data_IF_923587474050
#
_entry.id   IF_923587474050
#
_cell.length_a   1.000
_cell.length_b   1.000
_cell.length_c   1.000
_cell.angle_alpha   90.00
_cell.angle_beta   90.00
_cell.angle_gamma   90.00
#
_symmetry.space_group_name_H-M   'P 1'
#
loop_
_entity.id
_entity.type
_entity.pdbx_description
1 polymer ?
#
# COMPACT_ATOMS: atom_id res chain seq x y z
N UNK A 1 -7.17 -2.35 -11.96
CA UNK A 1 -6.75 -1.99 -10.91
C UNK A 1 -7.59 -0.82 -10.32
N UNK A 2 -8.73 -0.21 -10.87
CA UNK A 2 -9.24 0.73 -9.33
C UNK A 2 -10.44 0.07 -8.96
N UNK A 3 -10.82 -1.30 -8.82
CA UNK A 3 -11.67 -2.02 -7.93
C UNK A 3 -10.88 -2.23 -6.51
N UNK A 4 -9.31 -2.60 -6.96
CA UNK A 4 -9.01 -2.64 -5.52
C UNK A 4 -8.26 -1.68 -4.61
N UNK A 5 -8.06 -0.54 -5.16
CA UNK A 5 -8.18 0.59 -4.56
C UNK A 5 -9.07 1.72 -3.88
N UNK A 6 -10.54 1.63 -4.63
CA UNK A 6 -12.09 1.70 -4.32
C UNK A 6 -12.24 1.31 -3.23
N UNK A 7 -11.68 -0.15 -2.92
CA UNK A 7 -12.53 -0.60 -1.29
C UNK A 7 -11.71 -0.36 -0.34
N UNK A 8 -10.44 -0.24 -0.81
CA UNK A 8 -9.67 0.04 0.55
C UNK A 8 -9.37 1.41 0.76
N UNK A 9 -9.62 2.52 0.31
CA UNK A 9 -10.34 3.88 -0.09
C UNK A 9 -11.51 3.89 1.26
N UNK A 10 -12.57 3.15 0.00
CA UNK A 10 -13.85 2.86 0.93
C UNK A 10 -13.76 2.53 2.68
N UNK A 11 -12.60 1.78 2.94
CA UNK A 11 -12.53 1.46 4.53
C UNK A 11 -11.56 2.45 5.21
N UNK A 12 -11.33 3.32 4.51
CA UNK A 12 -10.95 4.46 4.83
C UNK A 12 -12.29 5.68 5.20
N UNK A 13 -13.03 6.06 4.29
CA UNK A 13 -13.76 6.95 3.70
C UNK A 13 -15.17 6.77 4.82
N UNK A 14 -15.49 5.95 5.28
CA UNK A 14 -16.25 6.30 6.97
C UNK A 14 -15.99 7.09 7.90
N UNK A 15 -14.42 8.01 7.68
CA UNK A 15 -13.78 9.18 8.25
C UNK A 15 -13.18 9.59 7.26
N UNK A 16 -13.78 10.74 6.48
CA UNK A 16 -12.87 11.80 6.11
C UNK A 16 -11.62 11.90 5.10
N UNK A 17 -11.98 11.14 3.66
CA UNK A 17 -11.06 11.82 2.01
C UNK A 17 -11.73 11.74 1.52
N UNK A 18 -11.60 12.72 0.83
CA UNK A 18 -11.88 12.60 -0.69
C UNK A 18 -10.53 12.51 -1.85
N UNK A 19 -10.63 11.43 -2.19
CA UNK A 19 -9.28 11.00 -3.09
C UNK A 19 -9.58 10.86 -4.79
N UNK A 20 -8.55 10.31 -5.09
CA UNK A 20 -8.70 10.21 -6.34
C UNK A 20 -8.07 9.65 -7.04
N UNK A 21 -8.50 8.30 -7.69
CA UNK A 21 -7.05 7.59 -8.59
C UNK A 21 -6.35 7.56 -9.32
N UNK A 22 -5.05 7.09 -9.78
CA UNK A 22 -4.48 7.19 -11.13
C UNK A 22 -4.39 5.52 -11.16
N UNK A 23 -5.11 4.86 -12.17
CA UNK A 23 -4.58 3.36 -13.00
C UNK A 23 -3.54 4.34 -13.66
N UNK A 24 -2.34 3.70 -13.27
CA UNK A 24 -1.03 3.67 -14.45
C UNK A 24 -1.30 2.43 -15.34
N UNK A 25 -1.98 2.33 -16.20
CA UNK A 25 -1.69 1.66 -17.40
C UNK A 25 -0.42 1.84 -17.90
N UNK A 26 0.17 1.04 -18.47
CA UNK A 26 2.20 2.00 -18.95
C UNK A 26 1.33 2.26 -20.49
N UNK A 27 0.04 1.68 -20.79
CA UNK A 27 0.10 2.10 -22.21
C UNK A 27 -0.39 3.83 -21.95
N UNK A 28 -0.71 3.93 -20.81
CA UNK A 28 -1.20 5.61 -20.66
C UNK A 28 -0.17 6.85 -20.77
N UNK A 29 0.82 6.36 -19.69
CA UNK A 29 2.09 6.58 -19.55
C UNK A 29 3.18 6.63 -21.03
N UNK A 30 3.06 5.53 -21.88
CA UNK A 30 3.84 5.23 -22.79
C UNK A 30 3.49 6.22 -23.78
N UNK A 31 2.37 6.79 -23.79
CA UNK A 31 1.75 7.85 -24.59
C UNK A 31 2.43 9.38 -24.78
N UNK A 32 3.25 9.74 -23.45
CA UNK A 32 4.29 10.45 -23.86
C UNK A 32 5.19 10.12 -24.75
N UNK A 33 5.29 10.66 -25.97
CA UNK A 33 6.85 10.26 -26.53
C UNK A 33 7.89 10.18 -26.03
N UNK A 34 8.11 11.11 -25.02
CA UNK A 34 9.28 10.72 -23.91
C UNK A 34 9.28 9.73 -22.60
N UNK A 35 7.98 9.05 -22.87
CA UNK A 35 8.39 8.06 -21.24
C UNK A 35 8.97 6.81 -22.29
N UNK A 36 8.46 6.48 -23.44
CA UNK A 36 9.21 4.87 -24.28
C UNK A 36 10.84 5.57 -24.57
N UNK A 37 10.80 7.04 -24.98
CA UNK A 37 12.06 7.16 -24.87
C UNK A 37 12.93 6.87 -23.59
N UNK A 38 12.64 7.59 -22.86
CA UNK A 38 13.15 7.19 -21.22
C UNK A 38 13.66 5.82 -20.57
N UNK A 39 12.87 4.91 -20.86
CA UNK A 39 12.63 3.96 -21.19
C UNK A 39 13.74 3.34 -21.59
N UNK A 40 13.93 3.47 -23.09
CA UNK A 40 15.45 3.38 -23.78
C UNK A 40 16.45 3.63 -23.23
N UNK A 41 16.48 5.26 -22.54
CA UNK A 41 17.58 5.60 -21.90
C UNK A 41 17.97 5.26 -21.22
N UNK A 42 16.51 4.80 -20.00
CA UNK A 42 16.81 4.31 -18.50
C UNK A 42 17.61 2.34 -18.82
N UNK A 43 17.03 2.26 -19.83
CA UNK A 43 17.49 0.88 -20.03
C UNK A 43 19.20 0.80 -20.42
N UNK A 44 19.61 1.95 -21.22
CA UNK A 44 21.21 2.19 -21.93
C UNK A 44 22.12 2.59 -20.07
N UNK A 45 21.62 3.46 -19.40
CA UNK A 45 22.23 3.70 -18.49
C UNK A 45 22.51 2.47 -17.37
N UNK A 46 21.83 1.31 -17.28
CA UNK A 46 21.32 0.59 -16.06
C UNK A 46 22.02 -0.96 -16.42
N UNK A 47 22.55 -1.58 -15.62
CA UNK A 47 23.36 -3.17 -16.43
C UNK A 47 22.35 -4.28 -15.53
N UNK A 48 22.44 -4.98 -16.39
CA UNK A 48 21.40 -6.03 -16.20
C UNK A 48 21.84 -6.74 -14.37
N UNK A 49 23.19 -6.39 -14.29
CA UNK A 49 22.88 -6.82 -12.51
C UNK A 49 22.14 -5.94 -11.83
N UNK A 50 22.19 -4.68 -11.91
CA UNK A 50 21.71 -3.90 -11.05
C UNK A 50 20.30 -3.60 -11.47
N UNK A 51 19.37 -3.74 -12.51
CA UNK A 51 18.52 -4.00 -12.13
C UNK A 51 18.00 -5.59 -12.13
N UNK A 52 18.06 -6.52 -11.86
CA UNK A 52 18.31 -7.77 -11.40
C UNK A 52 18.48 -7.29 -9.84
N UNK A 53 19.31 -6.90 -9.24
CA UNK A 53 19.81 -6.97 -7.81
C UNK A 53 18.39 -6.00 -7.30
N UNK A 54 17.97 -5.24 -8.10
CA UNK A 54 17.08 -4.30 -7.78
C UNK A 54 15.57 -4.54 -7.88
N UNK A 55 14.83 -5.40 -8.64
CA UNK A 55 13.73 -6.28 -8.08
C UNK A 55 14.08 -7.49 -7.88
N UNK A 56 15.15 -7.91 -6.43
CA UNK A 56 15.35 -9.30 -6.40
C UNK A 56 13.91 -9.40 -5.48
N UNK A 57 13.71 -8.87 -4.14
CA UNK A 57 12.12 -9.05 -3.31
C UNK A 57 11.29 -8.46 -3.85
N UNK A 58 10.93 -7.89 -5.17
CA UNK A 58 9.95 -7.62 -5.28
C UNK A 58 9.43 -8.70 -6.58
N UNK A 59 10.43 -8.53 -7.68
CA UNK A 59 9.61 -9.64 -8.84
C UNK A 59 9.75 -11.21 -8.79
N UNK A 60 8.99 -11.98 -8.95
CA UNK A 60 8.40 -13.20 -8.66
C UNK A 60 9.72 -13.77 -9.19
N UNK A 61 11.02 -14.70 -8.39
CA UNK A 61 11.97 -15.39 -8.67
C UNK A 61 11.66 -16.63 -9.63
N UNK A 62 12.20 -16.52 -11.01
CA UNK A 62 12.05 -18.10 -11.72
C UNK A 62 13.09 -18.22 -12.14
N UNK A 63 13.40 -19.49 -12.50
CA UNK A 63 14.38 -20.30 -13.23
C UNK A 63 14.70 -19.89 -14.19
N UNK A 64 14.33 -19.39 -15.45
CA UNK A 64 14.45 -18.69 -16.53
C UNK A 64 13.22 -17.03 -16.41
N UNK A 65 14.00 -16.19 -15.93
CA UNK A 65 13.40 -14.76 -15.67
C UNK A 65 13.49 -14.54 -17.55
N UNK A 66 12.38 -14.01 -17.24
CA UNK A 66 11.59 -12.85 -18.31
C UNK A 66 12.31 -11.35 -18.74
N UNK A 67 12.65 -10.94 -19.51
CA UNK A 67 13.20 -9.62 -19.15
C UNK A 67 12.46 -8.62 -18.82
N UNK A 68 10.60 -9.14 -18.70
CA UNK A 68 9.92 -7.90 -18.37
C UNK A 68 10.44 -7.48 -16.56
N UNK A 69 10.93 -8.61 -15.93
CA UNK A 69 11.47 -9.10 -14.33
C UNK A 69 12.98 -7.91 -14.26
N UNK A 70 13.85 -7.63 -15.02
CA UNK A 70 14.79 -6.73 -15.10
C UNK A 70 14.04 -5.29 -15.39
N UNK A 71 13.44 -5.21 -16.28
CA UNK A 71 12.80 -4.13 -17.16
C UNK A 71 11.52 -3.17 -15.61
N UNK A 72 11.40 -3.76 -14.57
CA UNK A 72 10.01 -3.52 -13.76
C UNK A 72 10.62 -2.86 -13.30
N UNK A 73 11.33 -2.57 -12.11
CA UNK A 73 12.03 -1.66 -11.50
C UNK A 73 12.50 -0.49 -12.09
N UNK A 74 12.96 -0.68 -13.33
CA UNK A 74 13.18 0.87 -14.05
C UNK A 74 11.93 1.73 -14.29
N UNK A 75 10.98 0.75 -14.91
CA UNK A 75 9.48 1.44 -15.01
C UNK A 75 9.11 2.82 -13.39
N UNK A 76 9.35 1.26 -12.89
CA UNK A 76 8.69 1.82 -11.44
C UNK A 76 9.15 3.41 -10.82
N UNK A 77 10.66 3.42 -11.31
CA UNK A 77 11.48 4.95 -11.11
C UNK A 77 11.34 5.63 -12.42
N UNK A 78 10.77 5.61 -13.67
CA UNK A 78 10.54 6.60 -14.30
C UNK A 78 9.26 7.41 -13.95
N UNK A 79 8.19 6.34 -13.40
CA UNK A 79 6.59 6.48 -12.62
C UNK A 79 6.91 7.82 -11.77
N UNK A 80 7.91 7.89 -10.75
CA UNK A 80 8.49 8.41 -9.74
C UNK A 80 8.20 10.36 -10.94
N UNK A 81 8.98 10.19 -11.76
CA UNK A 81 9.43 11.63 -13.38
C UNK A 81 7.49 11.91 -13.49
N UNK A 82 6.83 10.87 -14.24
CA UNK A 82 5.90 11.04 -14.61
C UNK A 82 4.59 11.23 -14.52
N UNK A 83 4.83 10.92 -13.10
CA UNK A 83 3.54 11.18 -12.25
C UNK A 83 4.11 12.66 -11.24
N UNK A 84 5.14 13.19 -11.53
CA UNK A 84 5.63 14.37 -11.51
C UNK A 84 5.38 14.36 -9.72
N UNK A 85 5.50 13.13 -8.90
CA UNK A 85 5.51 13.32 -7.30
C UNK A 85 7.26 13.64 -6.84
N UNK A 86 6.88 14.18 -5.43
CA UNK A 86 8.27 14.32 -4.34
C UNK A 86 8.46 13.29 -4.20
N UNK A 87 7.50 12.69 -3.54
CA UNK A 87 8.16 11.25 -2.67
C UNK A 87 7.42 10.11 -3.42
N UNK A 88 7.80 8.59 -2.85
CA UNK A 88 7.27 7.50 -2.88
C UNK A 88 7.32 6.64 -1.72
N UNK A 89 5.78 6.21 -1.81
CA UNK A 89 5.97 5.69 -0.43
C UNK A 89 6.01 3.52 -0.56
N UNK A 90 6.33 2.95 0.06
CA UNK A 90 6.37 1.55 -0.30
C UNK A 90 6.89 0.66 0.95
N UNK A 91 6.69 -0.77 0.78
CA UNK A 91 7.10 -1.06 2.42
C UNK A 91 8.86 -1.24 2.33
N UNK A 92 9.21 -2.01 3.18
CA UNK A 92 10.92 -1.66 3.29
C UNK A 92 11.27 -3.19 2.41
N UNK A 93 10.72 -3.98 1.57
CA UNK A 93 10.98 -4.70 0.62
C UNK A 93 11.10 -4.12 -0.92
N UNK A 94 10.67 -2.85 -0.67
CA UNK A 94 10.95 -2.05 -2.14
C UNK A 94 12.46 -1.41 -2.43
N UNK A 95 13.10 -1.29 -0.94
CA UNK A 95 14.09 -0.54 -0.83
C UNK A 95 15.08 -0.78 -1.50
N UNK A 96 15.38 -1.58 -2.21
CA UNK A 96 16.63 -1.69 -3.17
C UNK A 96 16.13 -1.19 -5.02
N UNK A 97 14.79 -1.01 -4.83
CA UNK A 97 13.88 -0.24 -6.23
C UNK A 97 14.32 1.20 -6.05
N UNK A 98 13.83 1.86 -4.66
CA UNK A 98 14.05 3.60 -4.30
C UNK A 98 15.46 3.60 -4.33
N UNK A 99 16.37 2.82 -4.24
CA UNK A 99 17.89 3.07 -4.00
C UNK A 99 18.56 3.60 -5.49
N UNK A 100 17.31 2.27 -6.17
CA UNK A 100 18.71 2.19 -7.89
C UNK A 100 17.95 3.86 -8.38
N UNK A 101 16.51 3.65 -8.24
CA UNK A 101 15.58 5.11 -8.77
C UNK A 101 16.65 6.52 -8.40
N UNK A 102 17.21 6.55 -7.33
CA UNK A 102 17.84 7.51 -6.74
C UNK A 102 19.14 7.94 -7.21
N UNK A 103 20.04 6.43 -8.02
CA UNK A 103 21.11 7.02 -8.29
C UNK A 103 20.76 7.11 -9.89
N UNK A 104 19.67 6.22 -10.51
CA UNK A 104 19.75 6.82 -12.17
C UNK A 104 19.21 7.68 -12.71
N UNK A 105 17.73 8.04 -11.79
CA UNK A 105 17.05 9.35 -11.74
C UNK A 105 18.06 10.51 -12.18
N UNK A 106 19.28 10.94 -11.49
CA UNK A 106 19.88 12.09 -11.44
C UNK A 106 20.94 12.03 -13.16
N UNK A 107 20.60 10.78 -14.01
CA UNK A 107 21.95 10.82 -14.37
C UNK A 107 20.53 10.74 -16.19
N UNK A 108 19.15 10.50 -15.77
CA UNK A 108 19.05 10.96 -16.93
C UNK A 108 18.09 12.56 -16.68
N UNK A 109 19.12 13.81 -15.94
CA UNK A 109 18.52 14.94 -15.58
C UNK A 109 17.44 15.13 -14.85
N UNK A 110 16.92 13.75 -13.76
CA UNK A 110 15.86 13.74 -13.57
C UNK A 110 15.89 14.47 -11.59
N UNK A 111 15.29 15.24 -11.32
CA UNK A 111 15.22 14.85 -9.81
C UNK A 111 15.49 13.77 -8.89
N UNK A 112 16.12 13.71 -7.59
CA UNK A 112 16.13 12.91 -6.59
C UNK A 112 14.51 13.06 -5.82
N UNK A 113 13.66 11.65 -5.34
CA UNK A 113 12.42 11.68 -4.67
C UNK A 113 13.19 10.95 -3.52
N UNK A 114 11.55 11.57 -1.94
CA UNK A 114 11.58 11.25 -0.82
C UNK A 114 11.22 9.68 -0.99
N UNK A 115 11.62 8.80 -0.46
CA UNK A 115 11.29 6.97 -0.04
C UNK A 115 11.07 7.21 1.19
N UNK A 116 9.53 6.41 1.64
CA UNK A 116 9.13 6.55 2.77
C UNK A 116 8.74 5.05 2.56
N UNK A 117 9.21 4.24 3.48
CA UNK A 117 9.33 2.94 3.56
C UNK A 117 8.63 2.71 4.89
N UNK A 118 7.75 1.80 4.88
CA UNK A 118 6.75 0.89 5.94
C UNK A 118 7.74 -0.50 6.17
N UNK A 119 7.28 -0.61 7.80
CA UNK A 119 8.37 -1.94 7.94
C UNK A 119 7.04 -3.07 7.80
N UNK A 120 7.31 -4.47 7.19
CA UNK A 120 6.84 -5.60 7.00
C UNK A 120 6.64 -5.60 7.91
N UNK A 121 5.19 -5.95 7.87
CA UNK A 121 3.65 -6.61 8.80
C UNK A 121 3.91 -8.18 9.13
N UNK A 122 4.06 -8.55 9.93
CA UNK A 122 3.63 -9.87 10.16
C UNK A 122 2.73 -10.63 9.80
N UNK A 123 2.52 -11.66 8.56
CA UNK A 123 1.02 -12.46 8.93
C UNK A 123 0.88 -12.97 10.40
N UNK A 124 -0.49 -13.42 10.61
CA UNK A 124 -1.27 -14.03 11.62
C UNK A 124 -0.05 -14.79 11.99
N UNK A 125 0.38 -16.28 11.55
CA UNK A 125 1.06 -16.89 11.48
C UNK A 125 2.48 -16.36 12.12
N UNK A 126 3.34 -15.14 11.89
CA UNK A 126 4.14 -14.98 12.92
C UNK A 126 5.28 -14.96 11.26
N UNK A 127 5.45 -15.57 9.94
CA UNK A 127 5.88 -15.28 8.87
C UNK A 127 5.40 -13.88 8.07
N UNK A 128 6.39 -13.85 7.04
CA UNK A 128 5.54 -12.51 5.51
C UNK A 128 4.24 -12.73 5.89
N UNK A 129 3.28 -11.86 5.80
CA UNK A 129 1.76 -11.90 4.84
C UNK A 129 2.28 -12.26 3.62
N UNK A 130 1.80 -13.44 3.04
CA UNK A 130 2.03 -13.83 1.42
C UNK A 130 0.92 -13.91 1.01
N UNK A 131 0.97 -13.42 -0.10
CA UNK A 131 -0.35 -13.79 -0.82
C UNK A 131 -0.40 -14.51 -1.30
N UNK A 132 0.41 -15.64 -1.77
CA UNK A 132 0.05 -17.56 -1.91
C UNK A 132 -0.33 -18.15 -0.74
N UNK A 133 0.11 -17.75 0.51
CA UNK A 133 -0.08 -18.53 1.68
C UNK A 133 -1.78 -17.68 2.48
N UNK A 134 -2.63 -18.29 1.90
CA UNK A 134 -4.51 -18.39 2.49
C UNK A 134 -4.34 -18.21 3.57
N UNK A 135 -3.36 -18.59 4.74
CA UNK A 135 -3.56 -19.02 6.07
C UNK A 135 -2.55 -17.62 7.03
N UNK A 136 -1.93 -17.20 5.92
CA UNK A 136 -1.13 -16.37 6.60
C UNK A 136 -1.43 -15.04 6.68
N UNK A 137 -2.55 -14.69 5.71
CA UNK A 137 -3.57 -13.79 5.23
C UNK A 137 -4.86 -13.44 5.78
N UNK A 138 -5.55 -11.98 6.22
CA UNK A 138 -7.15 -11.92 5.75
C UNK A 138 -7.37 -11.41 4.80
N UNK A 139 -8.03 -11.58 4.06
CA UNK A 139 -8.76 -11.27 2.40
C UNK A 139 -10.26 -9.97 3.16
N UNK A 140 -10.04 -8.77 1.97
CA UNK A 140 -11.45 -8.18 2.47
C UNK A 140 -12.77 -8.62 2.38
N UNK A 141 -12.91 -9.75 1.96
CA UNK A 141 -14.36 -10.64 1.57
C UNK A 141 -14.60 -12.03 2.27
N UNK A 142 -13.57 -12.20 3.51
CA UNK A 142 -13.31 -13.36 4.20
C UNK A 142 -14.83 -13.24 4.94
N UNK A 143 -15.49 -14.30 5.34
CA UNK A 143 -16.83 -14.26 6.27
C UNK A 143 -15.99 -14.06 7.60
N UNK A 144 -17.08 -13.56 8.35
CA UNK A 144 -16.95 -13.26 9.95
C UNK A 144 -16.33 -14.53 10.30
N UNK A 145 -16.95 -15.90 10.26
CA UNK A 145 -16.52 -17.04 10.93
C UNK A 145 -15.24 -17.64 10.26
N UNK A 146 -14.53 -17.03 9.02
CA UNK A 146 -13.33 -17.94 8.49
C UNK A 146 -12.10 -16.83 9.47
N UNK A 147 -12.76 -15.62 9.37
CA UNK A 147 -11.68 -14.55 9.84
C UNK A 147 -11.45 -15.13 11.87
N UNK A 148 -12.45 -15.43 12.74
CA UNK A 148 -12.44 -15.86 13.29
C UNK A 148 -11.87 -17.29 13.81
N UNK A 149 -11.71 -18.15 12.73
CA UNK A 149 -11.27 -19.02 13.03
C UNK A 149 -9.34 -19.05 12.42
N UNK A 150 -8.97 -18.18 11.58
CA UNK A 150 -7.98 -18.00 11.28
C UNK A 150 -7.29 -17.30 11.95
N UNK A 151 -7.88 -16.64 13.15
CA UNK A 151 -7.43 -15.54 14.36
C UNK A 151 -7.02 -16.92 15.41
N UNK A 152 -8.08 -17.44 15.40
CA UNK A 152 -7.73 -18.88 16.54
C UNK A 152 -6.57 -19.45 16.31
N UNK A 153 -6.36 -19.96 15.14
CA UNK A 153 -4.95 -20.54 14.44
C UNK A 153 -3.85 -19.78 14.64
N UNK A 154 -4.30 -18.76 14.60
CA UNK A 154 -2.93 -17.77 14.43
C UNK A 154 -1.65 -17.69 15.60
N UNK A 155 -0.19 -17.71 15.63
CA UNK A 155 0.44 -18.35 16.51
C UNK A 155 0.54 -16.61 18.08
N UNK A 156 0.39 -17.25 19.22
CA UNK A 156 0.70 -16.16 20.13
C UNK A 156 1.53 -16.43 20.86
N UNK A 157 2.59 -16.90 21.21
CA UNK A 157 3.46 -17.81 21.91
C UNK A 157 3.53 -17.06 23.51
N UNK A 158 3.14 -17.52 24.44
CA UNK A 158 3.18 -16.41 25.82
C UNK A 158 4.71 -15.65 26.02
N UNK A 159 4.76 -14.75 26.78
CA UNK A 159 5.76 -13.80 26.83
C UNK A 159 6.72 -13.92 25.51
N UNK A 160 6.08 -13.87 24.32
CA UNK A 160 7.29 -13.59 23.13
C UNK A 160 6.56 -12.36 22.82
N UNK A 161 7.78 -11.33 22.51
CA UNK A 161 7.24 -10.03 21.66
C UNK A 161 6.95 -9.80 20.73
N UNK A 162 6.62 -9.01 19.97
CA UNK A 162 6.03 -8.66 18.67
C UNK A 162 7.55 -8.42 17.57
N UNK A 163 8.24 -7.98 18.07
CA UNK A 163 9.84 -8.60 17.72
C UNK A 163 10.48 -9.59 17.57
N UNK A 164 9.75 -10.31 18.27
CA UNK A 164 10.52 -11.29 17.95
C UNK A 164 9.40 -12.53 17.77
N UNK A 165 8.98 -12.59 16.44
CA UNK A 165 7.67 -13.11 15.97
C UNK A 165 6.76 -13.40 16.63
N UNK A 166 6.10 -12.55 17.27
CA UNK A 166 4.71 -12.84 17.57
C UNK A 166 3.85 -11.35 16.70
N UNK A 167 2.97 -12.33 15.88
CA UNK A 167 2.09 -12.14 14.78
C UNK A 167 1.11 -11.52 15.49
N UNK A 168 0.45 -11.82 16.63
CA UNK A 168 -0.44 -11.09 17.03
C UNK A 168 -0.30 -9.78 17.57
N UNK A 169 0.65 -9.93 18.01
CA UNK A 169 0.89 -8.67 19.15
C UNK A 169 1.22 -7.49 18.09
N UNK A 170 2.19 -7.96 16.79
CA UNK A 170 2.37 -7.18 15.53
C UNK A 170 1.65 -6.58 14.72
N UNK A 171 0.27 -7.62 14.80
CA UNK A 171 -1.27 -7.08 14.13
C UNK A 171 -1.62 -5.86 14.72
N UNK A 172 -1.51 -6.09 16.21
CA UNK A 172 -1.69 -4.73 17.32
C UNK A 172 -1.55 -3.90 17.05
N UNK A 173 -0.19 -4.05 17.06
CA UNK A 173 0.89 -2.47 16.63
C UNK A 173 0.43 -2.06 15.92
N UNK A 174 0.68 -2.37 14.27
CA UNK A 174 0.85 -2.24 13.00
C UNK A 174 -0.95 -1.64 12.50
N UNK A 175 -2.03 -2.18 12.94
CA UNK A 175 -3.26 -2.47 12.52
C UNK A 175 -4.33 -1.73 13.46
N UNK A 176 -4.24 -2.60 14.92
CA UNK A 176 -5.78 -2.08 15.72
C UNK A 176 -4.99 -0.72 16.54
N UNK A 177 -4.13 -0.64 16.82
CA UNK A 177 -3.31 0.57 17.27
C UNK A 177 -3.68 1.87 16.56
N UNK A 178 -3.36 1.95 15.42
CA UNK A 178 -3.44 2.43 14.22
C UNK A 178 -4.70 3.15 14.27
N UNK A 179 -5.77 2.39 13.71
CA UNK A 179 -7.05 1.73 13.59
C UNK A 179 -7.93 2.70 14.74
N UNK A 180 -7.98 2.48 15.95
CA UNK A 180 -8.32 2.88 17.16
C UNK A 180 -8.12 4.39 17.53
N UNK A 181 -6.57 4.52 16.89
CA UNK A 181 -5.98 6.63 17.32
C UNK A 181 -6.35 6.76 15.94
N UNK A 182 -6.71 6.81 14.64
CA UNK A 182 -7.65 7.44 13.77
C UNK A 182 -9.26 7.51 14.49
N UNK A 183 -9.93 6.74 14.71
CA UNK A 183 -11.71 6.59 15.18
C UNK A 183 -11.48 7.98 15.97
N UNK A 184 -10.52 7.92 17.60
CA UNK A 184 -10.70 8.21 18.28
C UNK A 184 -9.04 8.66 18.74
N UNK A 185 -8.50 9.65 18.41
CA UNK A 185 -6.89 10.31 18.60
C UNK A 185 -6.74 9.84 20.64
N UNK A 186 -5.99 9.00 20.93
CA UNK A 186 -5.53 9.29 22.53
C UNK A 186 -6.78 8.14 23.27
N UNK A 187 -7.48 7.32 22.66
CA UNK A 187 -8.66 6.51 23.39
C UNK A 187 -8.51 5.16 23.78
N UNK A 188 -6.59 4.70 23.50
CA UNK A 188 -6.31 3.68 23.76
C UNK A 188 -6.53 2.70 23.21
N UNK A 189 -6.24 1.25 23.16
CA UNK A 189 -7.03 -0.32 22.93
C UNK A 189 -7.85 -1.12 24.42
N UNK A 190 -8.70 -1.58 24.54
CA UNK A 190 -9.20 -2.35 25.20
C UNK A 190 -8.57 -3.72 24.80
N UNK A 191 -8.03 -4.51 26.23
CA UNK A 191 -7.58 -5.88 25.81
C UNK A 191 -8.15 -6.77 27.11
N UNK A 192 -9.26 -7.53 27.22
CA UNK A 192 -10.03 -7.81 28.45
C UNK A 192 -10.33 -6.79 28.82
N UNK A 193 -10.25 -6.67 29.95
CA UNK A 193 -10.77 -5.78 31.11
C UNK A 193 -9.89 -4.39 31.05
N UNK A 194 -8.84 -4.61 30.70
CA UNK A 194 -7.61 -3.30 30.75
C UNK A 194 -7.53 -2.39 29.59
N UNK A 195 -6.98 -1.66 29.74
CA UNK A 195 -7.48 -0.25 28.77
C UNK A 195 -5.63 0.22 28.34
N UNK A 196 -5.22 -0.15 27.60
CA UNK A 196 -3.64 0.77 27.18
C UNK A 196 -3.56 2.11 26.21
N UNK A 197 -3.07 2.39 26.53
CA UNK A 197 -3.04 4.37 25.93
C UNK A 197 -1.96 4.31 24.52
N UNK A 198 -0.94 3.04 24.69
CA UNK A 198 0.48 2.89 24.07
C UNK A 198 0.57 1.49 23.79
N UNK A 199 1.22 0.77 22.66
CA UNK A 199 1.24 -0.56 22.22
C UNK A 199 2.39 -1.05 23.10
N UNK A 200 3.12 -0.29 23.69
CA UNK A 200 4.25 -0.56 24.43
C UNK A 200 3.71 -1.04 26.28
N UNK A 201 2.93 -0.19 26.57
CA UNK A 201 2.10 -0.42 27.92
C UNK A 201 1.31 -2.12 27.75
N UNK A 202 0.51 -2.23 26.20
CA UNK A 202 0.33 -3.34 26.17
C UNK A 202 1.34 -4.82 25.86
N UNK A 203 2.11 -4.42 24.86
CA UNK A 203 3.38 -5.25 25.10
C UNK A 203 3.88 -5.49 26.32
N UNK A 204 4.29 -4.64 27.56
CA UNK A 204 4.76 -5.17 28.25
C UNK A 204 4.03 -5.52 29.59
N UNK A 205 3.21 -5.70 29.47
CA UNK A 205 1.83 -6.27 29.93
C UNK A 205 1.50 -7.74 29.68
N UNK A 206 1.73 -7.92 28.09
CA UNK A 206 1.82 -9.37 27.95
C UNK A 206 3.19 -10.23 28.35
N UNK A 207 4.07 -9.38 28.04
CA UNK A 207 5.27 -10.12 28.67
C UNK A 207 5.63 -10.60 30.43
N UNK A 208 4.81 -9.50 30.84
CA UNK A 208 4.71 -9.82 32.72
C UNK A 208 4.35 -11.12 33.18
N UNK A 209 3.27 -11.60 31.55
CA UNK A 209 2.27 -12.68 32.24
C UNK A 209 0.90 -12.01 32.82
N UNK A 210 0.47 -10.93 32.54
CA UNK A 210 -1.09 -10.31 33.06
C UNK A 210 -2.06 -11.20 33.12
N UNK A 211 -2.66 -11.76 33.92
CA UNK A 211 -3.85 -12.58 33.52
C UNK A 211 -4.41 -12.57 32.72
N UNK A 212 -5.39 -11.24 32.66
CA UNK A 212 -6.28 -10.47 31.46
C UNK A 212 -5.93 -9.93 30.50
N UNK A 213 -4.42 -10.06 30.29
CA UNK A 213 -3.65 -10.02 28.71
C UNK A 213 -3.55 -11.44 28.46
N UNK A 214 -4.35 -12.06 27.88
CA UNK A 214 -4.20 -13.82 27.15
C UNK A 214 -3.88 -13.86 26.12
N UNK A 215 -3.72 -14.45 25.35
CA UNK A 215 -3.44 -14.95 23.82
C UNK A 215 -5.19 -14.66 23.14
N UNK A 216 -6.14 -15.69 23.97
CA UNK A 216 -7.25 -15.08 23.45
C UNK A 216 -7.59 -13.95 23.33
N UNK A 217 -7.49 -13.28 24.43
CA UNK A 217 -7.67 -11.79 25.01
C UNK A 217 -7.27 -11.06 23.59
N UNK A 218 -6.07 -11.04 23.37
CA UNK A 218 -5.46 -10.29 22.18
C UNK A 218 -6.41 -10.86 20.74
N UNK A 219 -6.45 -11.81 20.92
CA UNK A 219 -6.80 -12.17 19.26
C UNK A 219 -8.07 -11.96 19.40
N UNK A 220 -9.20 -11.86 20.42
CA UNK A 220 -10.51 -11.41 20.71
C UNK A 220 -10.78 -10.01 20.19
N UNK A 221 -9.66 -9.64 20.50
CA UNK A 221 -9.01 -7.88 20.58
C UNK A 221 -9.17 -7.01 19.04
N UNK A 222 -8.72 -8.12 18.46
CA UNK A 222 -8.15 -8.08 17.11
C UNK A 222 -9.25 -8.01 16.01
N UNK A 223 -10.02 -9.13 16.30
CA UNK A 223 -11.47 -9.50 15.70
C UNK A 223 -12.57 -8.38 16.13
N UNK A 224 -12.75 -7.77 17.27
CA UNK A 224 -13.74 -7.18 17.93
C UNK A 224 -13.75 -5.25 16.70
N UNK A 225 -12.36 -4.89 16.58
CA UNK A 225 -11.66 -4.05 15.66
C UNK A 225 -11.66 -3.96 14.53
N UNK A 226 -11.76 -5.86 13.99
CA UNK A 226 -11.61 -5.77 12.48
C UNK A 226 -12.73 -6.37 12.31
N UNK A 227 -13.20 -7.28 12.41
CA UNK A 227 -14.83 -7.41 11.60
C UNK A 227 -15.52 -6.62 11.65
N UNK A 228 -16.34 -5.59 12.48
CA UNK A 228 -17.04 -4.27 11.58
C UNK A 228 -16.81 -3.62 10.50
N UNK A 229 -15.05 -3.66 10.41
CA UNK A 229 -14.79 -2.42 9.43
C UNK A 229 -14.75 -3.52 8.25
N UNK A 230 -14.76 -4.85 8.24
CA UNK A 230 -14.45 -5.84 7.23
C UNK A 230 -15.88 -5.68 6.60
N UNK A 231 -17.04 -6.29 7.57
CA UNK A 231 -18.76 -6.31 7.61
C UNK A 231 -19.10 -5.07 6.57
N UNK A 232 -18.59 -3.66 6.73
CA UNK A 232 -19.07 -2.89 5.85
C UNK A 232 -18.47 -2.81 4.28
N UNK A 233 -17.54 -3.69 3.99
CA UNK A 233 -16.57 -4.19 2.68
C UNK A 233 -17.83 -5.03 2.14
N UNK A 234 -17.90 -6.19 3.04
CA UNK A 234 -18.79 -7.69 2.76
C UNK A 234 -20.24 -7.21 2.00
N UNK A 235 -20.89 -6.00 2.69
CA UNK A 235 -22.26 -5.06 2.34
C UNK A 235 -22.32 -4.53 1.16
N UNK A 236 -21.40 -3.70 1.36
CA UNK A 236 -20.88 -3.22 -0.40
C UNK A 236 -21.00 -4.25 -1.52
N UNK A 237 -20.15 -5.29 -1.59
CA UNK A 237 -19.67 -6.35 -2.67
C UNK A 237 -20.70 -7.10 -2.75
N UNK A 238 -22.06 -6.94 -2.39
CA UNK A 238 -23.44 -7.43 -2.29
C UNK A 238 -23.93 -6.36 -3.63
N UNK A 239 -23.12 -5.42 -4.30
CA UNK A 239 -23.89 -4.68 -4.81
C UNK A 239 -24.07 -5.47 -6.54
N UNK A 240 -24.59 -5.66 -7.28
CA UNK A 240 -24.71 -6.54 -8.95
C UNK A 240 -23.36 -6.14 -9.89
N UNK A 241 -23.10 -4.85 -9.40
CA UNK A 241 -21.87 -4.53 -10.01
C UNK A 241 -20.90 -4.69 -9.90
N UNK A 242 -20.80 -4.89 -8.32
CA UNK A 242 -19.31 -5.13 -7.63
C UNK A 242 -18.82 -6.85 -7.75
N UNK A 243 -20.19 -7.28 -7.64
CA UNK A 243 -20.15 -8.99 -7.48
C UNK A 243 -19.61 -9.23 -9.33
N UNK A 244 -19.99 -8.70 -10.07
CA UNK A 244 -20.06 -9.00 -11.23
C UNK A 244 -18.36 -9.09 -11.88
N UNK A 245 -18.08 -7.26 -11.26
CA UNK A 245 -16.36 -7.01 -11.20
C UNK A 245 -15.58 -7.85 -10.65
N UNK A 246 -16.04 -8.72 -9.48
CA UNK A 246 -15.44 -9.23 -8.34
C UNK A 246 -15.05 -11.04 -9.29
N UNK A 247 -16.22 -11.29 -10.07
CA UNK A 247 -15.93 -12.14 -10.94
C UNK A 247 -14.99 -12.45 -11.98
N UNK A 248 -15.49 -11.54 -12.40
CA UNK A 248 -14.54 -10.81 -14.10
C UNK A 248 -13.40 -10.81 -13.71
N UNK A 249 -12.65 -10.37 -12.52
CA UNK A 249 -11.47 -9.91 -12.01
C UNK A 249 -10.54 -11.59 -11.71
N UNK A 250 -11.70 -12.52 -10.73
CA UNK A 250 -11.31 -13.92 -10.08
C UNK A 250 -12.08 -14.32 -10.37
N UNK A 251 -11.92 -15.24 -11.72
CA UNK A 251 -13.14 -16.08 -12.10
C UNK A 251 -12.29 -17.63 -11.25
N UNK A 252 -13.82 -18.18 -11.12
CA UNK A 252 -13.32 -19.86 -10.25
C UNK A 252 -12.27 -20.63 -10.93
N UNK A 253 -12.59 -20.55 -12.37
CA UNK A 253 -11.99 -21.79 -13.31
C UNK A 253 -10.43 -20.90 -14.07
N UNK A 254 -9.24 -21.76 -13.19
CA UNK A 254 -8.31 -21.29 -13.90
C UNK A 254 -8.13 -21.34 -15.50
N UNK A 255 -8.58 -22.14 -16.22
CA UNK A 255 -8.57 -23.27 -17.26
C UNK A 255 -9.14 -22.01 -17.92
N UNK A 256 -10.50 -21.77 -18.07
CA UNK A 256 -11.32 -20.77 -18.72
C UNK A 256 -10.69 -18.98 -19.11
N UNK A 257 -9.61 -18.92 -18.02
CA UNK A 257 -9.21 -17.82 -17.84
C UNK A 257 -7.63 -18.01 -18.61
N UNK A 258 -7.36 -18.71 -19.19
CA UNK A 258 -5.98 -18.97 -19.83
C UNK A 258 -6.60 -18.66 -21.36
N UNK A 259 -7.77 -19.28 -21.58
CA UNK A 259 -8.14 -18.82 -22.75
C UNK A 259 -9.09 -18.09 -23.53
N UNK A 260 -9.40 -17.30 -22.38
CA UNK A 260 -9.72 -15.58 -22.21
C UNK A 260 -8.99 -14.79 -22.71
N UNK A 261 -7.89 -14.64 -21.98
CA UNK A 261 -6.47 -13.95 -21.83
C UNK A 261 -6.07 -14.08 -23.51
N UNK A 262 -5.70 -15.18 -23.89
CA UNK A 262 -5.55 -15.80 -25.28
C UNK A 262 -5.97 -15.27 -26.09
N UNK A 263 -7.40 -15.09 -26.46
CA UNK A 263 -8.41 -14.73 -27.32
C UNK A 263 -8.24 -13.36 -27.16
N UNK A 264 -8.82 -12.85 -26.02
CA UNK A 264 -8.87 -11.30 -25.66
C UNK A 264 -7.24 -10.49 -26.12
N UNK A 265 -6.44 -10.65 -26.06
CA UNK A 265 -4.70 -10.85 -26.08
C UNK A 265 -4.25 -10.81 -27.47
N UNK A 266 -5.17 -12.13 -28.59
CA UNK A 266 -5.33 -11.99 -29.87
C UNK A 266 -6.37 -11.25 -30.62
N UNK A 267 -7.24 -10.40 -30.31
CA UNK A 267 -8.06 -9.47 -30.62
C UNK A 267 -8.05 -8.03 -30.45
N UNK A 268 -7.00 -7.67 -29.24
CA UNK A 268 -6.59 -6.44 -28.61
C UNK A 268 -5.29 -6.25 -29.79
N UNK A 269 -6.60 -5.01 -30.75
CA UNK A 269 -5.75 -4.49 -31.93
C UNK A 269 -5.31 -3.59 -30.72
N UNK A 270 -3.74 -3.40 -30.92
CA UNK A 270 -2.53 -1.97 -30.48
C UNK A 270 -4.01 -0.73 -30.38
N UNK A 271 -4.27 -0.61 -31.54
CA UNK A 271 -5.24 0.81 -32.10
C UNK A 271 -6.23 1.14 -31.29
N UNK A 272 -7.08 0.36 -31.32
CA UNK A 272 -7.84 0.63 -29.75
C UNK A 272 -7.51 1.55 -28.57
N UNK A 273 -6.39 0.62 -28.01
CA UNK A 273 -5.73 1.33 -26.69
C UNK A 273 -5.08 2.88 -27.13
N UNK A 274 -5.00 3.59 -27.92
CA UNK A 274 -4.36 4.30 -28.59
C UNK A 274 -5.25 6.08 -28.72
N UNK A 275 -6.84 6.24 -28.06
CA UNK A 275 -7.42 6.85 -28.68
C UNK A 275 -8.06 7.88 -27.24
N UNK A 276 -7.61 7.05 -25.91
CA UNK A 276 -8.20 7.68 -24.63
C UNK A 276 -7.12 8.83 -23.91
N UNK A 277 -7.83 10.35 -23.80
CA UNK A 277 -7.47 11.62 -23.15
C UNK A 277 -8.02 11.48 -21.75
N UNK A 278 -7.78 10.22 -21.18
CA UNK A 278 -7.93 10.28 -19.47
C UNK A 278 -6.52 10.66 -18.65
N UNK A 279 -5.78 10.43 -19.26
CA UNK A 279 -4.15 11.29 -18.97
C UNK A 279 -4.04 12.71 -18.37
N UNK A 280 -5.02 13.16 -19.66
CA UNK A 280 -4.28 14.74 -20.17
C UNK A 280 -5.88 15.13 -18.86
N UNK A 281 -6.74 14.73 -19.30
CA UNK A 281 -7.76 15.52 -17.79
C UNK A 281 -7.44 14.89 -16.83
N UNK A 282 -6.73 13.94 -16.12
CA UNK A 282 -6.05 13.82 -14.66
C UNK A 282 -5.14 14.70 -14.19
N UNK A 283 -4.55 14.95 -15.27
CA UNK A 283 -3.68 15.77 -15.11
C UNK A 283 -4.07 17.20 -14.79
N UNK A 284 -4.83 17.76 -15.90
CA UNK A 284 -6.04 19.01 -15.41
C UNK A 284 -6.82 19.30 -14.36
N UNK A 285 -7.32 17.82 -13.97
CA UNK A 285 -8.21 17.99 -12.76
C UNK A 285 -7.00 17.93 -11.48
N UNK A 286 -6.54 17.10 -11.72
CA UNK A 286 -4.55 17.63 -10.55
C UNK A 286 -4.16 18.96 -10.32
N UNK A 287 -3.79 19.88 -11.33
CA UNK A 287 -3.35 20.76 -11.36
C UNK A 287 -4.73 21.95 -10.97
N UNK A 288 -5.75 21.83 -11.25
CA UNK A 288 -6.98 22.44 -11.02
C UNK A 288 -7.45 22.54 -9.64
N UNK A 289 -7.31 21.27 -8.71
CA UNK A 289 -7.14 20.69 -7.37
C UNK A 289 -6.18 21.33 -6.89
N UNK A 290 -4.98 21.16 -7.23
CA UNK A 290 -4.03 22.16 -6.54
C UNK A 290 -4.18 23.41 -6.77
N UNK A 291 -4.70 23.74 -7.58
CA UNK A 291 -5.05 25.62 -7.09
C UNK A 291 -5.79 26.01 -6.20
N UNK A 292 -6.49 25.41 -5.54
CA UNK A 292 -7.55 25.29 -4.42
C UNK A 292 -7.28 24.85 -3.17
N UNK A 293 -5.87 24.23 -3.26
CA UNK A 293 -5.23 23.74 -2.08
C UNK A 293 -4.32 25.18 -0.97
N UNK A 294 -4.69 25.00 0.22
CA UNK A 294 -3.79 25.53 0.66
C UNK A 294 -2.27 25.85 1.08
N UNK A 295 -1.29 26.58 0.68
CA UNK A 295 -0.28 26.09 1.34
C UNK A 295 0.39 25.68 2.47
N UNK A 296 1.48 24.87 2.20
CA UNK A 296 2.14 23.47 3.40
C UNK A 296 3.09 25.00 4.36
N UNK A 297 2.38 24.45 5.80
CA UNK A 297 2.95 25.43 6.74
C UNK A 297 4.28 24.88 7.46
N UNK A 298 4.92 25.69 7.98
CA UNK A 298 6.74 24.81 8.28
C UNK A 298 5.70 24.58 9.77
N UNK A 299 4.99 24.83 10.25
CA UNK A 299 4.80 23.63 11.35
C UNK A 299 3.84 21.83 11.05
N UNK A 300 3.47 22.10 9.85
CA UNK A 300 3.02 20.74 9.21
C UNK A 300 3.99 20.23 8.97
N UNK A 301 5.32 20.41 8.57
CA UNK A 301 6.59 20.05 8.00
C UNK A 301 6.89 18.98 9.01
N UNK A 302 7.13 19.40 10.60
CA UNK A 302 7.50 19.43 11.74
C UNK A 302 6.38 18.03 12.11
N UNK A 303 5.00 17.86 12.44
CA UNK A 303 4.21 17.13 12.21
C UNK A 303 4.32 16.09 11.33
N UNK A 304 4.56 16.01 9.78
CA UNK A 304 5.07 15.14 9.01
C UNK A 304 6.24 14.05 9.48
N UNK A 305 6.92 15.13 9.87
CA UNK A 305 8.62 14.69 10.70
C UNK A 305 8.00 13.49 11.50
N UNK A 306 7.30 13.93 12.29
CA UNK A 306 6.96 12.99 13.76
C UNK A 306 6.27 12.14 13.12
N UNK A 307 5.49 12.08 12.09
CA UNK A 307 4.40 11.74 11.99
C UNK A 307 5.29 9.84 11.29
N UNK A 308 6.25 10.38 10.13
CA UNK A 308 6.63 9.72 9.90
C UNK A 308 8.20 9.12 9.79
N UNK A 309 8.25 9.44 11.01
CA UNK A 309 9.79 9.64 12.46
C UNK A 309 10.74 9.10 11.51
N UNK A 310 10.46 10.67 10.57
CA UNK A 310 12.05 11.32 9.86
C UNK A 310 12.40 12.59 10.57
N UNK A 311 14.09 12.80 10.20
CA UNK A 311 14.74 13.67 10.75
C UNK A 311 14.27 15.15 9.92
N UNK A 312 14.12 16.30 10.42
CA UNK A 312 13.45 17.31 9.80
C UNK A 312 14.24 18.07 9.11
N UNK A 313 15.74 17.97 9.03
CA UNK A 313 16.22 18.25 7.84
C UNK A 313 16.20 17.33 6.55
N UNK A 314 15.83 16.23 6.63
CA UNK A 314 15.58 15.00 5.70
C UNK A 314 14.04 16.12 4.44
N UNK A 315 13.97 16.69 5.12
CA UNK A 315 12.40 17.45 4.37
C UNK A 315 11.95 18.95 4.05
N UNK A 316 14.34 19.52 4.39
CA UNK A 316 14.67 20.78 3.81
C UNK A 316 13.78 21.15 2.29
N UNK A 317 13.94 20.11 1.00
CA UNK A 317 13.87 20.00 0.15
C UNK A 317 12.61 20.41 -0.76
N UNK A 318 12.08 20.16 0.54
CA UNK A 318 10.33 20.25 0.58
C UNK A 318 9.86 21.68 1.06
N UNK A 319 10.35 22.54 1.63
CA UNK A 319 10.19 23.92 2.39
C UNK A 319 9.49 24.89 1.71
N UNK A 320 9.92 24.74 0.22
CA UNK A 320 9.70 25.72 -0.96
C UNK A 320 8.38 25.01 -1.77
N UNK A 321 8.34 23.93 -1.20
CA UNK A 321 6.57 23.62 -2.05
C UNK A 321 5.61 24.31 -1.40
N UNK A 322 4.58 24.56 -2.49
CA UNK A 322 3.33 24.57 -1.62
C UNK A 322 2.56 23.70 -1.62
N UNK A 323 2.74 22.58 -2.23
CA UNK A 323 1.76 21.08 -1.99
C UNK A 323 2.78 20.05 -2.33
N UNK A 324 2.31 19.26 -1.76
CA UNK A 324 3.43 17.67 -1.76
C UNK A 324 2.39 16.57 -2.53
N UNK A 325 2.98 16.28 -3.02
CA UNK A 325 2.91 14.80 -3.82
C UNK A 325 3.54 13.20 -3.39
N UNK A 326 2.73 13.05 -3.31
CA UNK A 326 3.53 11.40 -2.85
C UNK A 326 2.49 10.28 -3.54
N UNK A 327 2.87 9.51 -4.34
CA UNK A 327 2.79 8.00 -5.02
C UNK A 327 2.41 6.74 -3.96
N UNK A 328 1.74 6.33 -3.72
CA UNK A 328 1.94 5.32 -3.58
C UNK A 328 1.31 3.92 -4.65
N UNK A 329 2.30 3.17 -5.25
CA UNK A 329 2.09 1.71 -5.51
C UNK A 329 1.74 0.56 -5.42
N UNK A 330 1.02 -0.57 -5.44
CA UNK A 330 0.65 -1.71 -5.62
C UNK A 330 1.14 -2.15 -6.63
N UNK A 331 1.77 -3.84 -6.28
CA UNK A 331 1.65 -4.72 -7.48
C UNK A 331 0.29 -5.49 -7.66
N UNK A 332 -0.24 -5.32 -8.62
CA UNK A 332 -1.73 -5.61 -9.16
C UNK A 332 -1.72 -7.66 -8.80
N UNK A 333 -1.08 -8.23 -8.37
CA UNK A 333 -1.17 -9.23 -8.36
C UNK A 333 -1.81 -9.94 -6.44
N UNK A 334 -3.05 -10.52 -6.97
CA UNK A 334 -3.82 -10.88 -6.01
C UNK A 334 -5.05 -10.52 -5.02
N UNK A 335 -5.86 -11.05 -4.43
CA UNK A 335 -7.18 -10.64 -3.65
C UNK A 335 -6.37 -9.37 -3.08
N UNK A 336 -6.86 -8.29 -2.62
CA UNK A 336 -6.78 -7.41 -1.43
C UNK A 336 -7.05 -7.97 -0.37
N UNK A 337 -5.86 -8.06 0.44
CA UNK A 337 -5.64 -8.30 1.71
C UNK A 337 -5.16 -7.21 2.57
N UNK A 338 -4.97 -7.32 4.00
CA UNK A 338 -5.01 -6.09 5.08
C UNK A 338 -3.49 -5.41 5.06
N UNK A 339 -2.95 -5.96 4.41
CA UNK A 339 -1.56 -5.85 4.45
C UNK A 339 -1.80 -4.57 3.36
N UNK A 340 -2.50 -4.45 3.05
CA UNK A 340 -2.68 -3.02 1.52
C UNK A 340 -3.38 -2.11 2.61
N UNK A 341 -3.80 -1.67 3.41
CA UNK A 341 -4.50 -1.30 4.57
C UNK A 341 -3.29 -0.52 4.96
N UNK A 342 -2.50 -0.68 5.55
CA UNK A 342 -1.06 -0.12 6.21
C UNK A 342 -0.65 1.40 5.54
N UNK A 343 0.28 1.06 4.42
CA UNK A 343 0.47 2.26 3.94
C UNK A 343 -0.86 3.48 3.40
N UNK A 344 -2.04 2.82 3.03
CA UNK A 344 -3.38 3.80 3.27
C UNK A 344 -3.60 4.66 4.76
N UNK A 345 -3.05 3.95 5.02
CA UNK A 345 -3.92 4.70 7.01
C UNK A 345 -2.66 5.55 7.10
N UNK A 346 -1.30 5.46 6.68
CA UNK A 346 -0.52 6.19 6.81
C UNK A 346 -1.03 7.50 5.79
N UNK A 347 -1.00 7.39 4.63
CA UNK A 347 -1.86 8.26 3.80
C UNK A 347 -2.80 9.23 4.40
N UNK A 348 -3.68 8.52 4.83
CA UNK A 348 -5.21 8.62 5.80
C UNK A 348 -4.41 10.02 7.25
N UNK A 349 -3.58 9.47 7.61
CA UNK A 349 -2.65 10.42 8.79
C UNK A 349 -2.38 11.39 8.18
N UNK A 350 -1.44 11.25 6.93
CA UNK A 350 -0.81 12.44 6.67
C UNK A 350 -2.04 13.42 6.08
N UNK A 351 -2.57 12.93 5.64
CA UNK A 351 -4.04 13.80 5.06
C UNK A 351 -4.63 14.75 6.12
N UNK A 352 -4.33 14.38 7.16
CA UNK A 352 -5.07 15.17 8.45
C UNK A 352 -4.23 15.97 9.19
N UNK A 353 -2.66 16.49 8.47
CA UNK A 353 -2.23 17.22 8.61
C UNK A 353 -2.24 18.18 7.71
N UNK A 354 -2.86 19.89 8.55
CA UNK A 354 -2.45 21.28 7.24
C UNK A 354 -1.96 21.18 6.12
N UNK A 355 -2.38 21.09 4.72
CA UNK A 355 -1.55 21.80 3.73
C UNK A 355 -1.00 20.24 2.60
N UNK A 356 -1.25 19.03 3.96
CA UNK A 356 -0.84 17.72 2.96
C UNK A 356 -2.26 16.91 2.30
N UNK A 357 -1.86 16.91 0.92
CA UNK A 357 -2.97 16.56 0.33
C UNK A 357 -2.38 15.12 -0.37
N UNK A 358 -3.59 14.04 0.17
CA UNK A 358 -3.20 12.84 -0.58
C UNK A 358 -4.25 12.50 -1.69
N UNK A 359 -3.32 12.56 -2.58
CA UNK A 359 -4.40 12.03 -3.96
C UNK A 359 -3.78 10.59 -4.30
N UNK A 360 -4.86 9.66 -4.09
CA UNK A 360 -4.21 7.92 -4.18
C UNK A 360 -5.25 7.66 -5.55
#
# INVERSE_FOLDING_TARGET
MSFLVSLLVFMLAAQVLKAQLVATGYPSLSKQGSYSEDVYRISADTSVRDARKAGAEVVKQVANPLVSGLLYPLLQALDEEYLHVDAQFGGVDQRKIFVMAERILPRLGYRKRIHLMNPMVPGLTGDKMSASEAASKIDLLESSSSVQAKLATAACPPGQRAAEGNGVLAFIKFVVFPLVNLAAPGSGVKVGDMSFATFNDLEAAYVAGVAEVSPEALRACIFEHLDPRIEVVRQRFTEPRLLKLLSDAYPADDAHCVEKHAAESGSASLTAVFSDDGLTDLKNRLSSIESQLPSLEPSSLKSIADLLLLNLESLQPLTSRRVLRCMWSIAPSGVPHLGHTLPLRLLARLSCISGVHVNV
#
